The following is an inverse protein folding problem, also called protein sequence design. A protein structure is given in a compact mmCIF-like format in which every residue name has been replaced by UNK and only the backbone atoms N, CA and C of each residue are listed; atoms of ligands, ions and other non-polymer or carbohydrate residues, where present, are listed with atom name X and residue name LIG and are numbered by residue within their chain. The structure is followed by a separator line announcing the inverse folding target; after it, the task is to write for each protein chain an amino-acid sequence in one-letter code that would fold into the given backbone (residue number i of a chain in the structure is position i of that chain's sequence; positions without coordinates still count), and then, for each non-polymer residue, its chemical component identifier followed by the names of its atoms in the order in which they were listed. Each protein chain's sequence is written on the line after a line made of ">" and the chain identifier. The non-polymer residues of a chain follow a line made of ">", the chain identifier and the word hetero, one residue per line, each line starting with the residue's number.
data_IF_374505445044
#
_entry.id   IF_374505445044
#
_cell.length_a   1.000
_cell.length_b   1.000
_cell.length_c   1.000
_cell.angle_alpha   90.00
_cell.angle_beta   90.00
_cell.angle_gamma   90.00
#
_symmetry.space_group_name_H-M   'P 1'
#
loop_
_entity.id
_entity.type
_entity.pdbx_description
1 polymer ?
#
# COMPACT_ATOMS: atom_id res chain seq x y z
N UNK A 1 -62.34 -59.61 -26.19
CA UNK A 1 -63.65 -58.12 -26.38
C UNK A 1 -63.95 -57.87 -24.98
N UNK A 2 -63.52 -56.62 -24.52
CA UNK A 2 -62.70 -55.64 -25.64
C UNK A 2 -62.34 -54.64 -23.87
N UNK A 3 -60.99 -54.42 -24.30
CA UNK A 3 -60.43 -53.25 -23.40
C UNK A 3 -60.91 -51.52 -23.95
N UNK A 4 -60.38 -50.34 -23.28
CA UNK A 4 -61.00 -49.08 -23.40
C UNK A 4 -60.64 -48.34 -22.23
N UNK A 5 -59.18 -47.91 -22.25
CA UNK A 5 -58.91 -46.93 -22.76
C UNK A 5 -58.61 -45.48 -21.95
N UNK A 6 -57.25 -44.77 -21.42
CA UNK A 6 -56.96 -43.86 -20.61
C UNK A 6 -57.93 -42.66 -21.30
N UNK A 7 -57.33 -41.46 -20.10
CA UNK A 7 -56.50 -40.49 -21.10
C UNK A 7 -55.91 -39.83 -19.57
N UNK A 8 -54.46 -39.29 -19.97
CA UNK A 8 -53.51 -38.72 -19.72
C UNK A 8 -53.81 -37.12 -19.36
N UNK A 9 -53.11 -36.91 -18.41
CA UNK A 9 -53.23 -35.18 -18.00
C UNK A 9 -51.42 -34.50 -17.43
N UNK A 10 -50.73 -34.70 -17.60
CA UNK A 10 -50.16 -33.20 -17.54
C UNK A 10 -50.26 -31.95 -17.92
N UNK A 11 -49.64 -30.46 -17.48
CA UNK A 11 -48.62 -30.45 -16.62
C UNK A 11 -48.59 -29.39 -15.25
N UNK A 12 -47.76 -29.49 -14.81
CA UNK A 12 -47.41 -27.76 -14.43
C UNK A 12 -45.93 -27.66 -14.06
N UNK A 13 -45.31 -27.13 -14.71
CA UNK A 13 -44.19 -26.36 -14.60
C UNK A 13 -43.82 -25.39 -13.86
N UNK A 14 -43.38 -25.87 -12.27
CA UNK A 14 -42.48 -24.82 -11.32
C UNK A 14 -41.59 -23.63 -12.30
N UNK A 15 -41.60 -22.71 -12.11
CA UNK A 15 -40.13 -21.82 -12.47
C UNK A 15 -38.98 -21.97 -11.90
N UNK A 16 -38.09 -21.64 -12.73
CA UNK A 16 -36.31 -21.94 -11.97
C UNK A 16 -36.45 -20.59 -11.36
N UNK A 17 -35.39 -21.14 -10.17
CA UNK A 17 -35.85 -20.01 -8.84
C UNK A 17 -34.29 -19.26 -9.06
N UNK A 18 -34.46 -18.04 -9.76
CA UNK A 18 -33.20 -16.83 -9.57
C UNK A 18 -31.76 -17.40 -8.40
N UNK A 19 -30.96 -17.33 -8.92
CA UNK A 19 -29.96 -17.19 -8.78
C UNK A 19 -29.16 -16.23 -8.12
N UNK A 20 -28.79 -15.89 -6.71
CA UNK A 20 -29.20 -14.52 -5.94
C UNK A 20 -27.67 -14.09 -6.44
N UNK A 21 -28.07 -12.72 -7.28
CA UNK A 21 -27.00 -12.04 -7.78
C UNK A 21 -26.40 -11.19 -7.15
N UNK A 22 -24.75 -11.81 -6.06
CA UNK A 22 -24.58 -10.82 -5.36
C UNK A 22 -23.63 -9.39 -5.58
N UNK A 23 -24.19 -8.72 -5.40
CA UNK A 23 -24.31 -7.28 -5.54
C UNK A 23 -22.52 -6.63 -5.51
N UNK A 24 -22.30 -5.86 -6.47
CA UNK A 24 -21.42 -4.93 -6.68
C UNK A 24 -20.38 -4.27 -4.97
N UNK A 25 -21.19 -3.69 -4.34
CA UNK A 25 -20.65 -3.59 -3.02
C UNK A 25 -19.84 -4.64 -2.19
N UNK A 26 -20.90 -5.92 -2.46
CA UNK A 26 -20.35 -7.11 -1.22
C UNK A 26 -18.64 -7.44 -1.77
N UNK A 27 -18.54 -7.56 -2.90
CA UNK A 27 -17.03 -7.57 -3.39
C UNK A 27 -15.79 -6.65 -2.61
N UNK A 28 -16.61 -5.15 -2.95
CA UNK A 28 -15.87 -3.88 -2.23
C UNK A 28 -15.67 -4.13 -1.30
N UNK A 29 -16.33 -4.29 -0.46
CA UNK A 29 -16.85 -4.34 0.95
C UNK A 29 -16.16 -5.73 1.64
N UNK A 30 -15.87 -6.63 1.00
CA UNK A 30 -15.69 -7.90 1.61
C UNK A 30 -13.95 -7.70 1.53
N UNK A 31 -13.33 -6.89 0.81
CA UNK A 31 -12.12 -6.25 0.08
C UNK A 31 -11.62 -5.17 1.56
N UNK A 32 -12.40 -4.59 1.77
CA UNK A 32 -12.22 -3.02 2.49
C UNK A 32 -12.13 -3.52 3.68
N UNK A 33 -12.98 -5.15 4.48
CA UNK A 33 -13.08 -4.84 5.46
C UNK A 33 -12.55 -6.18 6.39
N UNK A 34 -11.38 -6.58 5.43
CA UNK A 34 -10.83 -7.41 6.11
C UNK A 34 -9.57 -6.89 6.42
N UNK A 35 -9.03 -6.06 7.66
CA UNK A 35 -8.53 -5.64 8.14
C UNK A 35 -7.87 -6.79 9.49
N UNK A 36 -7.05 -7.70 9.19
CA UNK A 36 -6.27 -8.51 9.56
C UNK A 36 -6.49 -9.10 11.24
N UNK A 37 -7.49 -10.19 11.37
CA UNK A 37 -6.73 -10.83 12.64
C UNK A 37 -5.96 -11.17 12.50
N UNK A 38 -4.83 -11.29 13.04
CA UNK A 38 -3.66 -12.08 12.92
C UNK A 38 -3.35 -13.44 13.77
N UNK A 39 -4.18 -14.33 12.21
CA UNK A 39 -3.96 -15.54 12.20
C UNK A 39 -2.54 -16.13 12.51
N UNK A 40 -2.57 -16.83 13.54
CA UNK A 40 -1.12 -17.36 14.62
C UNK A 40 -0.89 -18.93 13.31
N UNK A 41 0.43 -18.37 12.90
CA UNK A 41 0.79 -19.37 12.24
C UNK A 41 1.16 -20.68 12.88
N UNK A 42 0.22 -21.70 12.24
CA UNK A 42 0.72 -22.80 12.86
C UNK A 42 1.57 -23.17 11.94
N UNK A 43 2.76 -23.79 12.19
CA UNK A 43 3.73 -24.61 11.32
C UNK A 43 3.22 -25.96 11.28
N UNK A 44 3.14 -26.16 10.25
CA UNK A 44 3.34 -27.68 9.79
C UNK A 44 2.45 -28.37 8.22
N UNK A 45 3.90 -29.04 7.21
CA UNK A 45 3.37 -29.24 6.30
C UNK A 45 4.48 -28.68 5.03
N UNK A 46 5.36 -29.77 4.67
CA UNK A 46 5.87 -28.80 3.25
C UNK A 46 4.63 -28.88 1.39
N UNK A 47 3.76 -28.53 1.98
CA UNK A 47 2.84 -28.06 0.94
C UNK A 47 2.88 -26.93 0.71
N UNK A 48 3.60 -26.87 -0.69
CA UNK A 48 3.36 -25.23 -1.39
C UNK A 48 2.03 -24.50 -1.24
N UNK A 49 2.00 -23.56 -0.63
CA UNK A 49 0.97 -22.45 -0.46
C UNK A 49 0.12 -22.13 -1.17
N UNK A 50 -1.11 -23.04 -2.06
CA UNK A 50 -1.45 -22.57 -3.32
C UNK A 50 -1.68 -21.09 -3.91
N UNK A 51 -1.72 -20.17 -2.83
CA UNK A 51 -1.85 -18.53 -2.84
C UNK A 51 -0.50 -17.92 -3.63
N UNK A 52 0.73 -18.88 -3.15
CA UNK A 52 1.87 -18.14 -2.97
C UNK A 52 2.06 -17.71 -4.44
N UNK A 53 1.87 -18.64 -5.67
CA UNK A 53 1.85 -18.08 -7.10
C UNK A 53 1.28 -16.41 -7.41
N UNK A 54 0.03 -16.21 -6.78
CA UNK A 54 -0.69 -15.00 -7.05
C UNK A 54 -0.14 -13.81 -5.99
N UNK A 55 0.42 -14.08 -4.80
CA UNK A 55 1.26 -13.58 -3.97
C UNK A 55 2.44 -13.17 -5.14
N UNK A 56 3.30 -13.88 -5.27
CA UNK A 56 4.41 -13.74 -6.45
C UNK A 56 4.09 -12.92 -7.78
N UNK A 57 3.07 -12.74 -8.54
CA UNK A 57 2.45 -12.29 -9.63
C UNK A 57 1.89 -10.78 -9.13
N UNK A 58 1.31 -10.73 -7.58
CA UNK A 58 1.71 -9.07 -6.85
C UNK A 58 2.52 -8.38 -7.20
N UNK A 59 3.84 -9.44 -6.24
CA UNK A 59 4.95 -8.24 -6.73
C UNK A 59 5.22 -8.06 -7.82
N UNK A 60 4.91 -9.14 -9.33
CA UNK A 60 5.76 -8.40 -10.42
C UNK A 60 4.77 -6.98 -10.81
N UNK A 61 3.19 -7.36 -10.44
CA UNK A 61 2.37 -6.26 -10.78
C UNK A 61 2.69 -5.20 -10.50
N UNK A 62 3.28 -4.97 -9.69
CA UNK A 62 3.81 -3.24 -8.74
C UNK A 62 4.92 -3.00 -9.40
N UNK A 63 5.63 -3.81 -10.08
CA UNK A 63 7.30 -3.37 -11.04
C UNK A 63 7.17 -3.61 -12.19
N UNK A 64 6.01 -4.17 -12.75
CA UNK A 64 5.91 -4.04 -13.99
C UNK A 64 4.36 -3.10 -14.90
N UNK A 65 3.39 -3.17 -14.10
CA UNK A 65 2.17 -2.36 -14.50
C UNK A 65 2.28 -0.91 -13.59
N UNK A 66 1.31 -1.29 -12.46
CA UNK A 66 1.11 0.56 -11.70
C UNK A 66 1.37 -0.20 -10.64
N UNK A 67 2.10 0.77 -9.67
CA UNK A 67 2.18 0.27 -8.20
C UNK A 67 0.92 0.91 -7.14
N UNK A 68 0.02 1.19 -7.78
CA UNK A 68 -0.82 2.33 -7.28
C UNK A 68 -2.17 1.95 -8.39
N UNK A 69 -2.21 0.69 -8.96
CA UNK A 69 -3.47 0.15 -9.65
C UNK A 69 -4.33 -0.33 -8.41
N UNK A 70 -5.51 -0.09 -8.27
CA UNK A 70 -6.49 -0.87 -7.51
C UNK A 70 -7.30 -2.04 -8.33
N UNK A 71 -6.90 -3.31 -7.78
CA UNK A 71 -6.99 -4.36 -8.45
C UNK A 71 -8.62 -4.72 -8.15
N UNK A 72 -9.25 -4.79 -7.47
CA UNK A 72 -10.37 -4.87 -7.12
C UNK A 72 -10.97 -4.35 -7.88
N UNK A 73 -10.94 -2.59 -8.15
CA UNK A 73 -11.66 -2.16 -9.42
C UNK A 73 -11.71 -2.65 -10.63
N UNK A 74 -10.49 -2.95 -10.70
CA UNK A 74 -9.95 -3.33 -12.48
C UNK A 74 -10.66 -4.39 -12.26
N UNK A 75 -10.42 -5.52 -11.77
CA UNK A 75 -11.33 -6.98 -12.21
C UNK A 75 -12.84 -7.05 -12.12
N UNK A 76 -13.55 -6.40 -11.40
CA UNK A 76 -14.52 -5.57 -11.86
C UNK A 76 -15.60 -4.84 -12.97
N UNK A 77 -14.60 -4.06 -13.05
CA UNK A 77 -15.16 -3.61 -14.55
C UNK A 77 -14.66 -3.71 -15.23
N UNK A 78 -13.62 -4.65 -15.61
CA UNK A 78 -13.25 -5.75 -16.86
C UNK A 78 -13.99 -6.73 -16.66
N UNK A 79 -14.70 -7.16 -15.94
CA UNK A 79 -15.81 -8.41 -16.18
C UNK A 79 -16.83 -8.10 -16.28
N UNK A 80 -16.77 -6.66 -15.70
CA UNK A 80 -18.55 -6.18 -16.36
C UNK A 80 -18.36 -5.56 -17.66
N UNK A 81 -17.44 -5.01 -18.02
CA UNK A 81 -17.08 -4.78 -19.45
C UNK A 81 -17.31 -5.79 -20.65
N UNK A 82 -16.76 -7.04 -20.52
CA UNK A 82 -16.60 -7.90 -21.27
C UNK A 82 -17.80 -9.15 -21.56
N UNK A 83 -18.76 -8.76 -20.18
CA UNK A 83 -20.41 -8.89 -20.28
C UNK A 83 -21.24 -8.57 -20.89
N UNK A 84 -20.63 -7.15 -21.45
CA UNK A 84 -21.49 -6.01 -22.09
C UNK A 84 -21.94 -5.89 -20.57
N UNK A 85 -22.17 -5.61 -19.90
CA UNK A 85 -22.92 -4.91 -18.48
C UNK A 85 -23.23 -3.54 -18.48
N UNK A 86 -23.73 -2.82 -18.37
CA UNK A 86 -23.90 -0.91 -18.04
C UNK A 86 -22.74 -1.18 -16.66
N UNK A 87 -21.35 -0.22 -17.45
CA UNK A 87 -20.15 0.07 -16.74
C UNK A 87 -20.73 1.80 -16.31
N UNK A 88 -20.32 2.22 -14.86
CA UNK A 88 -21.22 2.88 -14.33
C UNK A 88 -20.68 4.25 -15.26
N UNK A 89 -21.66 5.41 -15.86
CA UNK A 89 -21.85 6.02 -16.25
C UNK A 89 -20.51 7.08 -15.62
N UNK A 90 -20.19 7.24 -14.53
CA UNK A 90 -19.43 8.32 -13.98
C UNK A 90 -17.96 7.92 -14.63
N UNK A 91 -17.45 6.58 -15.25
CA UNK A 91 -16.43 6.27 -15.41
C UNK A 91 -16.09 6.78 -16.76
N UNK A 92 -14.71 7.91 -16.56
CA UNK A 92 -14.50 8.20 -17.98
C UNK A 92 -13.55 7.65 -19.15
N UNK A 93 -13.67 7.31 -20.50
CA UNK A 93 -13.14 6.51 -21.23
C UNK A 93 -11.58 6.23 -20.96
N UNK A 94 -11.03 7.12 -20.36
CA UNK A 94 -9.53 6.97 -19.80
C UNK A 94 -9.61 5.98 -18.67
N UNK A 95 -10.35 6.27 -17.63
CA UNK A 95 -10.32 5.59 -16.55
C UNK A 95 -10.48 4.00 -16.72
N UNK A 96 -11.07 3.87 -17.52
CA UNK A 96 -12.20 2.50 -18.29
C UNK A 96 -10.40 1.77 -18.83
N UNK A 97 -9.95 2.78 -19.83
CA UNK A 97 -8.92 1.97 -20.23
C UNK A 97 -7.81 1.60 -19.11
N UNK A 98 -7.30 2.62 -18.37
CA UNK A 98 -6.29 1.87 -17.22
C UNK A 98 -7.02 0.89 -16.89
N UNK A 99 -8.39 0.62 -16.16
CA UNK A 99 -8.72 -0.47 -15.64
C UNK A 99 -8.92 -1.69 -16.34
N UNK A 100 -8.79 -1.55 -17.77
CA UNK A 100 -9.03 -2.57 -18.71
C UNK A 100 -7.41 -3.10 -19.04
N UNK A 101 -6.45 -2.26 -19.03
CA UNK A 101 -4.92 -2.00 -19.21
C UNK A 101 -4.47 -3.02 -18.24
N UNK A 102 -4.66 -2.51 -16.64
CA UNK A 102 -4.05 -2.91 -15.51
C UNK A 102 -4.70 -4.64 -15.52
N UNK A 103 -6.27 -5.14 -15.26
CA UNK A 103 -6.43 -5.86 -15.58
C UNK A 103 -6.00 -7.28 -16.61
N UNK A 104 -5.76 -6.62 -17.52
CA UNK A 104 -5.40 -7.95 -18.98
C UNK A 104 -3.68 -7.91 -18.31
N UNK A 105 -3.02 -7.18 -18.01
CA UNK A 105 -1.70 -6.86 -17.73
C UNK A 105 -1.79 -8.21 -16.37
N UNK A 106 -2.68 -8.17 -15.14
CA UNK A 106 -2.52 -8.90 -14.58
C UNK A 106 -3.06 -10.58 -15.61
N UNK A 107 -3.64 -10.73 -16.29
CA UNK A 107 -3.88 -11.78 -17.13
C UNK A 107 -2.87 -12.55 -17.93
N UNK A 108 -2.09 -11.47 -18.06
CA UNK A 108 -0.59 -11.89 -19.13
C UNK A 108 -0.06 -12.80 -18.00
N UNK A 109 0.02 -12.40 -16.68
CA UNK A 109 1.14 -12.52 -15.84
C UNK A 109 0.63 -14.11 -15.44
N UNK A 110 -0.79 -14.36 -15.18
CA UNK A 110 -1.58 -15.39 -14.81
C UNK A 110 -2.76 -15.90 -16.29
N UNK A 111 -1.87 -16.87 -17.02
CA UNK A 111 -2.84 -16.99 -18.35
C UNK A 111 -3.97 -17.92 -17.68
N UNK A 112 -3.43 -19.27 -16.91
CA UNK A 112 -4.33 -19.76 -16.42
C UNK A 112 -5.91 -19.40 -15.73
N UNK A 113 -5.44 -17.61 -14.96
CA UNK A 113 -7.14 -17.50 -14.22
C UNK A 113 -8.22 -16.58 -15.80
N UNK A 114 -7.25 -16.37 -16.18
CA UNK A 114 -8.20 -16.11 -17.88
C UNK A 114 -8.99 -17.69 -18.25
N UNK A 115 -8.39 -18.65 -18.41
CA UNK A 115 -9.47 -19.58 -18.62
C UNK A 115 -10.87 -20.10 -17.62
N UNK A 116 -10.26 -19.89 -16.68
CA UNK A 116 -10.60 -20.27 -15.26
C UNK A 116 -11.86 -19.31 -14.72
N UNK A 117 -11.79 -18.00 -14.77
CA UNK A 117 -12.63 -16.99 -14.57
C UNK A 117 -14.05 -16.97 -15.16
N UNK A 118 -14.57 -17.69 -16.02
CA UNK A 118 -15.48 -18.05 -16.39
C UNK A 118 -16.80 -19.28 -15.41
N UNK A 119 -15.39 -20.16 -14.66
CA UNK A 119 -16.27 -21.37 -14.08
C UNK A 119 -15.44 -21.20 -13.10
N UNK A 120 -15.36 -19.66 -12.17
CA UNK A 120 -14.45 -19.54 -10.98
C UNK A 120 -15.70 -19.48 -10.10
N UNK A 121 -15.99 -20.10 -8.91
CA UNK A 121 -16.60 -19.39 -7.79
C UNK A 121 -16.36 -18.07 -7.31
N UNK A 122 -16.79 -17.17 -6.67
CA UNK A 122 -16.69 -15.39 -6.65
C UNK A 122 -15.76 -15.69 -5.51
N UNK A 123 -15.62 -16.43 -4.22
CA UNK A 123 -15.07 -16.59 -2.94
C UNK A 123 -13.80 -17.31 -3.15
N UNK A 124 -13.38 -18.28 -4.32
CA UNK A 124 -12.49 -18.44 -5.01
C UNK A 124 -11.60 -17.05 -5.31
N UNK A 125 -12.12 -16.37 -6.41
CA UNK A 125 -11.84 -15.22 -6.89
C UNK A 125 -11.40 -14.01 -6.32
N UNK A 126 -11.98 -13.57 -4.81
CA UNK A 126 -11.59 -12.54 -3.87
C UNK A 126 -10.58 -13.28 -3.09
N UNK A 127 -10.29 -14.78 -3.07
CA UNK A 127 -8.61 -15.27 -2.35
C UNK A 127 -8.01 -14.81 -3.35
N UNK A 128 -7.89 -15.24 -4.32
CA UNK A 128 -6.91 -14.61 -5.79
C UNK A 128 -6.79 -13.53 -5.38
N UNK A 129 -7.46 -12.45 -5.39
CA UNK A 129 -7.43 -11.45 -5.45
C UNK A 129 -6.75 -10.39 -4.29
N UNK A 130 -7.15 -10.99 -3.03
CA UNK A 130 -5.99 -10.69 -1.81
C UNK A 130 -4.98 -10.94 -1.68
N UNK A 131 -4.76 -12.23 -2.60
CA UNK A 131 -3.49 -12.97 -2.06
C UNK A 131 -2.59 -12.14 -3.53
N UNK A 132 -2.79 -11.56 -4.46
CA UNK A 132 -2.59 -10.90 -5.70
C UNK A 132 -2.36 -9.49 -4.68
N UNK A 133 -3.17 -8.67 -3.98
CA UNK A 133 -2.94 -7.75 -2.96
C UNK A 133 -1.92 -7.46 -2.29
N UNK A 134 -1.99 -8.64 -1.86
CA UNK A 134 -1.08 -8.99 -0.72
C UNK A 134 0.26 -9.14 -1.17
N UNK A 135 0.53 -9.74 -2.25
CA UNK A 135 1.93 -9.52 -2.99
C UNK A 135 2.08 -8.27 -3.30
N UNK A 136 1.29 -7.42 -3.68
CA UNK A 136 2.03 -6.14 -3.94
C UNK A 136 2.28 -5.17 -2.88
N UNK A 137 1.51 -5.14 -1.99
CA UNK A 137 1.79 -4.67 -0.82
C UNK A 137 3.11 -5.21 -0.16
N UNK A 138 3.65 -6.64 0.05
CA UNK A 138 4.51 -7.16 0.36
C UNK A 138 5.95 -6.87 -0.83
N UNK A 139 5.76 -6.23 -2.01
CA UNK A 139 6.74 -5.87 -2.83
C UNK A 139 6.87 -4.56 -2.29
N UNK A 140 5.98 -3.20 -2.53
CA UNK A 140 5.88 -2.00 -2.32
C UNK A 140 7.04 -2.24 -0.97
N UNK A 141 6.60 -2.90 0.12
CA UNK A 141 7.53 -2.62 1.24
C UNK A 141 8.50 -3.81 1.75
N UNK A 142 9.14 -4.23 0.58
CA UNK A 142 10.59 -4.90 0.44
C UNK A 142 11.17 -3.88 -0.04
N UNK A 143 10.94 -3.45 -1.64
CA UNK A 143 11.81 -2.36 -2.17
C UNK A 143 12.05 -1.30 -1.50
N UNK A 144 10.93 -0.48 -0.71
CA UNK A 144 11.84 0.74 0.28
C UNK A 144 12.56 0.12 1.42
N UNK A 145 11.89 -1.04 2.18
CA UNK A 145 12.56 -1.39 3.46
C UNK A 145 14.23 -1.23 3.37
N UNK A 146 14.65 -2.12 1.91
CA UNK A 146 16.02 -1.65 1.80
C UNK A 146 16.85 -0.78 1.50
N UNK A 147 15.97 0.32 1.03
CA UNK A 147 16.45 2.03 0.52
C UNK A 147 16.11 2.39 2.31
N UNK A 148 15.64 2.47 2.83
CA UNK A 148 15.31 3.00 4.10
C UNK A 148 16.95 2.71 4.69
N UNK A 149 17.17 1.06 5.40
CA UNK A 149 18.19 0.78 5.86
C UNK A 149 19.12 1.71 5.16
N UNK A 150 19.76 1.20 4.02
CA UNK A 150 20.65 2.02 2.97
C UNK A 150 21.09 3.45 3.41
N UNK A 151 19.80 4.29 2.92
CA UNK A 151 19.57 5.67 2.85
C UNK A 151 19.90 6.07 4.21
N UNK A 152 19.93 5.67 5.14
CA UNK A 152 20.09 6.10 6.76
C UNK A 152 21.70 6.13 7.46
N UNK A 153 22.51 5.54 6.44
CA UNK A 153 24.05 5.59 6.40
C UNK A 153 24.44 7.51 5.40
N UNK A 154 23.38 7.69 4.93
CA UNK A 154 23.88 9.05 4.39
C UNK A 154 22.99 10.25 4.63
N UNK A 155 21.94 9.99 5.85
CA UNK A 155 21.04 11.21 6.08
C UNK A 155 22.16 12.29 6.80
N UNK A 156 22.42 13.43 5.60
CA UNK A 156 23.43 14.29 6.07
C UNK A 156 22.28 15.12 7.47
N UNK A 157 23.37 15.74 8.06
CA UNK A 157 22.99 16.64 9.05
C UNK A 157 22.05 17.75 8.57
N UNK A 158 22.93 18.55 7.29
CA UNK A 158 22.39 19.63 6.17
C UNK A 158 22.72 19.24 5.16
N UNK A 159 21.30 19.18 4.34
CA UNK A 159 21.08 18.81 2.47
C UNK A 159 22.17 19.28 2.03
N UNK A 160 22.57 20.40 2.05
CA UNK A 160 23.55 20.57 1.38
C UNK A 160 25.22 20.97 1.57
N UNK A 161 25.48 20.27 2.73
CA UNK A 161 26.99 20.15 2.75
C UNK A 161 27.30 18.74 3.02
N UNK A 162 28.03 17.61 1.84
CA UNK A 162 28.44 16.38 2.05
C UNK A 162 29.77 16.28 3.13
N UNK A 163 29.79 16.97 3.83
CA UNK A 163 30.84 17.17 5.28
C UNK A 163 30.05 16.06 6.34
N UNK A 164 28.61 17.03 6.29
CA UNK A 164 27.73 16.72 7.21
C UNK A 164 26.89 15.56 7.50
N UNK A 165 27.61 13.99 7.30
CA UNK A 165 26.89 13.04 7.97
C UNK A 165 26.66 13.11 9.54
N UNK A 166 25.91 12.18 9.58
CA UNK A 166 25.87 11.91 11.43
C UNK A 166 26.92 11.08 11.91
N UNK A 167 27.27 11.47 12.92
CA UNK A 167 28.37 10.85 13.90
C UNK A 167 27.85 10.34 15.19
N UNK A 168 28.32 9.14 15.12
CA UNK A 168 28.77 8.02 14.51
C UNK A 168 27.65 7.36 13.80
N UNK A 169 27.55 7.01 12.16
CA UNK A 169 26.84 6.44 11.26
C UNK A 169 26.19 5.36 12.04
N UNK A 170 24.58 5.95 11.59
CA UNK A 170 23.45 5.08 11.84
C UNK A 170 23.69 3.67 11.54
N UNK A 171 24.21 2.68 12.71
CA UNK A 171 24.37 1.02 11.73
C UNK A 171 22.99 0.30 10.89
N UNK A 172 23.19 -0.30 10.11
CA UNK A 172 22.40 -1.18 9.45
C UNK A 172 21.84 -2.10 10.08
N UNK A 173 21.38 -1.84 11.09
CA UNK A 173 20.93 -3.03 12.10
C UNK A 173 19.49 -2.85 11.63
N UNK A 174 18.09 -3.83 12.06
CA UNK A 174 17.25 -3.65 12.89
C UNK A 174 16.61 -3.40 13.49
N UNK A 175 17.37 -2.83 14.53
CA UNK A 175 16.96 -2.59 16.44
C UNK A 175 17.14 -1.10 15.95
N UNK A 176 16.05 -0.41 16.40
CA UNK A 176 16.27 1.28 16.62
C UNK A 176 16.61 1.84 17.61
N UNK A 177 17.35 0.98 18.54
CA UNK A 177 18.07 1.03 19.96
C UNK A 177 18.79 2.88 19.88
N UNK A 178 19.70 2.68 18.29
CA UNK A 178 21.14 3.49 18.24
C UNK A 178 20.26 4.41 17.24
N UNK A 179 19.09 5.07 17.51
CA UNK A 179 17.98 6.18 16.86
C UNK A 179 17.00 7.29 17.78
N UNK A 180 16.95 8.50 17.12
CA UNK A 180 16.59 9.24 17.76
C UNK A 180 17.44 9.93 19.04
N UNK A 181 16.62 10.42 19.77
CA UNK A 181 16.84 10.56 21.51
C UNK A 181 18.73 9.39 22.36
N UNK A 182 18.66 8.70 21.44
CA UNK A 182 19.81 7.86 21.88
C UNK A 182 20.97 7.68 21.14
N UNK A 183 21.10 8.97 20.11
CA UNK A 183 21.59 9.14 19.12
C UNK A 183 22.59 10.45 18.63
N UNK A 184 24.18 11.21 19.55
CA UNK A 184 23.96 12.00 19.94
C UNK A 184 23.41 13.73 18.77
N UNK A 185 23.51 13.43 17.46
CA UNK A 185 23.47 14.15 16.95
C UNK A 185 21.47 14.55 16.84
N UNK A 186 20.95 13.37 16.65
CA UNK A 186 19.79 13.30 16.36
C UNK A 186 18.77 13.76 17.67
N UNK A 187 19.56 13.55 18.87
CA UNK A 187 19.33 14.05 20.00
C UNK A 187 19.64 15.28 20.08
N UNK A 188 20.66 15.91 19.94
CA UNK A 188 20.81 17.49 19.71
C UNK A 188 19.70 18.23 18.73
N UNK A 189 19.40 17.39 17.65
CA UNK A 189 18.13 18.00 16.98
C UNK A 189 16.92 18.03 17.50
N UNK A 190 16.41 16.91 18.46
CA UNK A 190 15.47 16.74 18.93
C UNK A 190 15.22 16.99 20.32
N UNK A 191 16.49 18.24 21.21
CA UNK A 191 16.26 18.18 21.92
C UNK A 191 15.62 20.28 21.91
N UNK A 192 14.67 20.43 22.67
CA UNK A 192 13.68 21.44 22.74
C UNK A 192 15.42 22.86 22.66
N UNK A 193 14.68 23.68 21.76
CA UNK A 193 15.97 24.80 21.59
C UNK A 193 16.44 25.50 22.97
N UNK A 194 15.35 26.10 24.10
CA UNK A 194 15.53 26.47 24.97
C UNK A 194 16.88 25.83 25.47
N UNK A 195 16.54 24.49 25.68
CA UNK A 195 17.52 23.44 26.13
C UNK A 195 18.84 22.97 25.46
N UNK A 196 19.34 23.54 24.16
CA UNK A 196 20.01 23.03 23.20
C UNK A 196 21.58 23.54 23.88
N UNK A 197 21.66 24.58 24.48
CA UNK A 197 22.91 25.11 25.06
C UNK A 197 23.05 24.64 26.19
N UNK A 198 22.45 24.05 27.02
CA UNK A 198 22.54 23.01 27.97
C UNK A 198 22.94 22.07 27.51
N UNK A 199 22.38 21.17 26.56
CA UNK A 199 22.78 20.09 25.95
C UNK A 199 24.36 20.19 25.44
N UNK A 200 24.26 21.38 24.46
CA UNK A 200 25.94 21.68 24.05
C UNK A 200 27.11 21.40 24.59
N UNK A 201 26.52 22.11 26.30
CA UNK A 201 27.79 22.05 27.09
C UNK A 201 28.16 20.54 27.56
N UNK A 202 27.66 19.27 27.68
CA UNK A 202 27.95 18.12 27.77
C UNK A 202 26.47 16.95 27.37
N UNK A 203 26.80 16.86 26.31
CA UNK A 203 26.12 15.90 24.88
C UNK A 203 25.55 14.66 26.23
N UNK A 204 26.42 13.95 26.79
CA UNK A 204 25.94 13.13 27.08
C UNK A 204 25.39 13.03 28.46
N UNK A 205 25.21 14.35 28.99
CA UNK A 205 24.42 14.29 30.31
C UNK A 205 23.11 14.87 29.32
N UNK A 206 22.99 15.77 28.50
CA UNK A 206 21.78 16.61 27.96
C UNK A 206 20.64 15.28 27.02
N UNK A 207 21.49 13.97 26.87
CA UNK A 207 21.41 13.00 26.25
C UNK A 207 20.11 12.23 27.52
N UNK A 208 20.73 12.09 28.43
CA UNK A 208 20.26 11.39 29.84
C UNK A 208 19.13 12.36 30.45
N UNK A 209 19.23 13.80 30.39
CA UNK A 209 18.18 14.45 30.39
C UNK A 209 16.93 14.64 29.26
N UNK A 210 17.41 14.39 28.42
CA UNK A 210 16.43 13.89 27.65
C UNK A 210 15.55 12.58 27.40
N UNK A 211 16.27 11.87 27.68
CA UNK A 211 15.96 10.39 28.18
C UNK A 211 15.11 10.47 29.47
N UNK A 212 15.15 11.27 30.22
CA UNK A 212 14.42 10.86 31.48
C UNK A 212 13.62 12.04 31.38
N UNK A 213 13.41 13.06 30.72
CA UNK A 213 12.30 13.94 30.38
C UNK A 213 12.54 15.20 31.33
N UNK A 214 13.81 15.52 31.72
CA UNK A 214 14.03 16.80 32.06
C UNK A 214 14.08 17.97 31.33
N UNK A 215 14.78 17.53 29.90
CA UNK A 215 14.47 17.95 28.95
C UNK A 215 12.75 18.30 28.40
N UNK A 216 11.83 18.68 28.57
CA UNK A 216 10.42 18.29 28.60
C UNK A 216 10.08 18.90 26.48
N UNK A 217 10.13 17.99 26.00
CA UNK A 217 8.90 18.39 24.98
C UNK A 217 8.30 18.26 25.28
N UNK A 218 7.08 19.12 24.87
CA UNK A 218 5.75 19.86 24.68
C UNK A 218 5.39 20.73 23.36
N UNK A 219 4.45 20.82 22.71
CA UNK A 219 4.16 21.20 21.73
C UNK A 219 4.35 23.14 21.48
N UNK A 220 4.43 23.86 22.93
CA UNK A 220 5.11 25.27 22.85
C UNK A 220 6.63 24.76 22.72
N UNK A 221 7.35 23.62 23.36
CA UNK A 221 8.82 23.36 23.37
C UNK A 221 9.40 22.66 21.47
N UNK A 222 9.07 22.95 20.83
CA UNK A 222 9.48 22.28 19.52
C UNK A 222 10.89 22.19 19.88
N UNK A 223 11.22 21.24 18.65
CA UNK A 223 12.73 20.47 18.78
C UNK A 223 13.56 21.71 18.22
N UNK A 224 14.85 21.79 18.58
CA UNK A 224 15.63 23.10 17.96
C UNK A 224 16.09 22.70 16.15
N UNK A 225 15.42 21.41 15.29
CA UNK A 225 15.85 21.41 14.51
C UNK A 225 14.83 21.73 13.47
N UNK A 226 13.50 22.60 13.85
CA UNK A 226 12.55 23.34 13.51
C UNK A 226 13.27 24.22 12.92
N UNK A 227 13.64 25.05 13.36
CA UNK A 227 14.15 26.58 13.45
C UNK A 227 15.26 26.82 12.74
N UNK A 228 15.38 27.77 11.88
CA UNK A 228 16.41 27.95 10.94
C UNK A 228 17.54 28.41 11.52
N UNK A 229 17.89 28.78 12.88
CA UNK A 229 19.25 28.82 13.41
C UNK A 229 19.00 28.57 14.56
N UNK A 230 18.06 28.00 15.13
CA UNK A 230 17.81 27.72 16.70
C UNK A 230 17.59 29.04 17.33
N UNK A 231 17.37 30.04 16.89
CA UNK A 231 16.81 31.62 16.55
C UNK A 231 15.38 31.44 17.36
N UNK A 232 14.72 31.59 18.51
CA UNK A 232 13.12 31.28 18.53
C UNK A 232 12.38 32.78 18.43
N UNK A 233 13.23 34.02 18.09
CA UNK A 233 12.81 35.52 17.83
C UNK A 233 12.66 35.04 16.30
N UNK A 234 12.97 34.35 15.70
CA UNK A 234 13.23 34.07 14.25
C UNK A 234 11.79 33.44 13.74
N UNK A 235 11.57 33.60 12.87
CA UNK A 235 10.40 33.33 12.25
C UNK A 235 9.95 31.47 12.24
N UNK A 236 8.80 30.80 12.34
CA UNK A 236 9.07 29.60 12.86
C UNK A 236 8.86 29.29 10.60
N UNK A 237 9.59 28.15 10.61
CA UNK A 237 9.75 27.40 8.86
C UNK A 237 8.23 27.12 8.28
N UNK A 238 7.63 28.52 7.81
CA UNK A 238 6.30 27.92 6.85
C UNK A 238 7.03 27.24 5.26
N UNK A 239 6.74 25.76 6.06
CA UNK A 239 7.01 25.29 4.68
C UNK A 239 5.87 25.14 3.83
N UNK A 240 5.74 25.75 2.40
CA UNK A 240 4.84 25.75 1.39
C UNK A 240 4.87 24.47 0.79
N UNK A 241 4.62 23.27 0.87
CA UNK A 241 4.76 22.17 -0.01
C UNK A 241 3.80 22.27 -0.90
N UNK A 242 4.42 23.49 -2.33
CA UNK A 242 3.74 22.98 -3.34
C UNK A 242 4.17 21.39 -4.75
N UNK A 243 3.19 20.35 -4.29
CA UNK A 243 3.33 19.58 -5.50
C UNK A 243 3.17 20.44 -6.84
N UNK A 244 4.08 21.02 -7.36
CA UNK A 244 4.00 21.10 -8.95
C UNK A 244 3.73 20.26 -9.42
N UNK A 245 2.53 19.45 -10.02
CA UNK A 245 2.32 18.50 -10.81
C UNK A 245 3.14 19.57 -12.48
N UNK A 246 3.81 18.55 -13.00
CA UNK A 246 4.14 19.27 -14.75
C UNK A 246 3.00 18.91 -15.34
N UNK A 247 2.14 20.00 -16.07
CA UNK A 247 1.72 19.06 -16.80
C UNK A 247 2.29 18.40 -18.34
N UNK A 248 2.09 17.15 -18.16
CA UNK A 248 2.85 16.57 -19.21
C UNK A 248 2.67 16.95 -20.40
N UNK A 249 4.03 17.47 -21.17
CA UNK A 249 4.28 17.73 -22.63
C UNK A 249 3.72 16.90 -23.84
N UNK A 250 2.08 16.92 -24.09
CA UNK A 250 1.60 16.57 -24.93
C UNK A 250 1.14 17.37 -25.95
N UNK A 251 2.29 17.25 -26.95
CA UNK A 251 1.97 17.68 -28.08
C UNK A 251 2.72 18.69 -28.47
N UNK A 252 4.16 18.62 -29.47
CA UNK A 252 4.44 19.54 -30.31
C UNK A 252 4.51 18.42 -31.64
N UNK A 253 4.20 18.71 -33.05
CA UNK A 253 4.57 17.72 -34.04
C UNK A 253 5.95 18.05 -34.52
N UNK A 254 6.32 16.88 -34.56
CA UNK A 254 8.02 17.04 -35.54
C UNK A 254 7.32 17.62 -37.13
N UNK A 255 7.87 18.77 -37.31
CA UNK A 255 7.97 19.06 -38.89
C UNK A 255 9.33 18.89 -39.17
#
# INVERSE_FOLDING_TARGET
>A
MSSTTQPSTQPSSEPPSENPKHTTEELLNALTNSNTKKAKKVADGDGSDPMEIYRNVGKRVIALLDPFGVLAKAFLISIQHDKGGSINDALTPKELEQHLHFYNGILKLIPSLRNELDTMSPGRLTNIIKAIMKGMSDGRSLDLVSVKHKGMKYVPLNMFSNADALDPPIPEISDKSWRGIYHKDLARFLCPRRDLDEFDLDCYAGMEALQGGDFSMKASKWPSGFYEDGDYVSRPRFYQVQLRTTPGNLGQPLT
#
